data_IF_469026799831
#
_entry.id   IF_469026799831
#
_cell.length_a   1.000
_cell.length_b   1.000
_cell.length_c   1.000
_cell.angle_alpha   90.00
_cell.angle_beta   90.00
_cell.angle_gamma   90.00
#
_symmetry.space_group_name_H-M   'P 1'
#
loop_
_entity.id
_entity.type
_entity.pdbx_description
1 polymer ?
#
# COMPACT_ATOMS: atom_id res chain seq x y z
N UNK A 1 5.03 -4.16 -5.08
CA UNK A 1 4.12 -4.56 -4.36
C UNK A 1 4.09 -3.18 -3.01
N UNK A 2 5.18 -3.16 -2.04
CA UNK A 2 5.20 -2.23 -0.78
C UNK A 2 5.25 -0.74 -1.15
N UNK A 3 5.56 -0.27 -2.30
CA UNK A 3 4.71 0.87 -2.87
C UNK A 3 3.59 1.47 -3.32
N UNK A 4 3.02 0.50 -3.83
CA UNK A 4 1.25 0.48 -4.50
C UNK A 4 0.43 0.29 -2.94
N UNK A 5 0.82 -0.08 -1.67
CA UNK A 5 0.06 -0.40 -0.18
C UNK A 5 -0.55 1.30 -0.35
N UNK A 6 0.57 2.27 -0.49
CA UNK A 6 0.42 3.64 -0.08
C UNK A 6 -0.78 4.21 -0.76
N UNK A 7 -1.09 3.66 -2.17
CA UNK A 7 -2.59 3.98 -2.81
C UNK A 7 -3.98 3.73 -2.37
N UNK A 8 -3.71 2.12 -1.81
CA UNK A 8 -5.04 0.97 -1.70
C UNK A 8 -5.39 1.34 0.21
N UNK A 9 -4.91 1.99 0.59
CA UNK A 9 -5.15 2.72 2.20
C UNK A 9 -5.63 3.71 1.92
N UNK A 10 -7.04 3.74 1.98
CA UNK A 10 -8.39 4.52 2.28
C UNK A 10 -8.55 4.48 3.63
N UNK A 11 -8.62 3.29 4.59
CA UNK A 11 -9.16 4.04 5.95
C UNK A 11 -7.68 4.78 6.87
N UNK A 12 -8.26 5.32 6.98
CA UNK A 12 -7.64 5.96 7.90
C UNK A 12 -7.90 5.09 9.27
N UNK A 13 -6.59 4.92 10.19
CA UNK A 13 -6.77 4.41 11.17
C UNK A 13 -7.47 4.48 12.24
N UNK A 14 -8.85 4.76 12.82
CA UNK A 14 -9.81 4.83 13.60
C UNK A 14 -9.47 5.90 14.36
N UNK A 15 -10.13 7.26 14.60
CA UNK A 15 -9.56 7.55 15.35
C UNK A 15 -10.38 7.27 16.94
N UNK A 16 -9.13 6.98 17.88
CA UNK A 16 -9.09 6.39 19.05
C UNK A 16 -8.48 7.47 19.61
N UNK A 17 -9.01 8.16 20.72
CA UNK A 17 -8.37 9.17 22.04
C UNK A 17 -6.82 9.06 22.23
N UNK A 18 -6.24 9.94 22.12
CA UNK A 18 -5.18 10.31 23.02
C UNK A 18 -4.56 9.15 24.63
N UNK A 19 -3.91 8.85 24.71
CA UNK A 19 -2.52 8.44 25.59
C UNK A 19 -2.65 6.76 25.11
N UNK A 20 -1.51 5.92 24.70
CA UNK A 20 -0.75 4.96 24.77
C UNK A 20 0.08 4.66 23.75
N UNK A 21 1.17 4.65 24.05
CA UNK A 21 2.85 5.12 23.29
C UNK A 21 2.31 4.08 21.95
N UNK A 22 2.16 5.19 20.75
CA UNK A 22 2.11 5.36 19.67
C UNK A 22 3.45 4.74 18.62
N UNK A 23 3.59 3.30 18.86
CA UNK A 23 4.72 2.92 18.12
C UNK A 23 4.69 2.69 17.01
N UNK A 24 3.11 3.06 16.15
CA UNK A 24 3.05 3.07 15.22
C UNK A 24 3.66 4.24 13.83
N UNK A 25 3.89 5.26 14.51
CA UNK A 25 4.40 6.36 13.60
C UNK A 25 6.02 6.09 13.67
N UNK A 26 6.53 6.00 12.35
CA UNK A 26 7.67 6.35 12.01
C UNK A 26 9.13 5.81 11.82
N UNK A 27 8.87 3.91 12.00
CA UNK A 27 9.88 3.48 11.48
C UNK A 27 9.72 2.61 10.31
N UNK A 28 9.74 3.75 9.17
CA UNK A 28 9.84 2.76 7.19
C UNK A 28 11.55 2.18 8.19
N UNK A 29 11.45 0.50 8.03
CA UNK A 29 12.64 0.46 8.36
C UNK A 29 13.46 0.08 7.05
N UNK A 30 13.44 -0.15 5.99
CA UNK A 30 14.32 -0.08 4.91
C UNK A 30 14.52 1.80 4.13
N UNK A 31 15.40 2.00 4.19
CA UNK A 31 15.78 3.16 3.67
C UNK A 31 15.39 3.51 2.46
N UNK A 32 15.62 2.23 1.57
CA UNK A 32 15.20 2.50 -0.28
C UNK A 32 14.06 3.11 -0.18
N UNK A 33 13.02 2.54 0.64
CA UNK A 33 11.61 2.70 0.77
C UNK A 33 11.22 4.00 0.94
N UNK A 34 11.90 4.54 1.96
CA UNK A 34 11.18 5.91 2.24
C UNK A 34 11.93 6.89 1.18
N UNK A 35 12.83 6.69 0.44
CA UNK A 35 13.52 7.37 -0.56
C UNK A 35 12.31 7.88 -1.92
N UNK A 36 11.47 6.50 -1.63
CA UNK A 36 10.55 6.26 -3.09
C UNK A 36 9.22 6.53 -2.63
N UNK A 37 8.68 6.32 -1.06
CA UNK A 37 7.71 6.88 -1.11
C UNK A 37 7.99 8.90 -0.81
N UNK A 38 9.06 9.05 -0.82
CA UNK A 38 8.80 10.65 -0.63
C UNK A 38 8.65 11.18 -2.35
N UNK A 39 9.77 10.20 -2.74
CA UNK A 39 9.23 10.57 -4.36
C UNK A 39 7.61 10.82 -4.67
N UNK A 40 6.97 9.65 -4.68
CA UNK A 40 5.49 9.75 -4.46
C UNK A 40 4.88 10.69 -4.14
N UNK A 41 5.15 11.40 -3.06
CA UNK A 41 4.69 12.47 -2.02
C UNK A 41 4.67 13.66 -3.20
N UNK A 42 6.77 13.94 -3.51
CA UNK A 42 6.52 15.35 -4.45
C UNK A 42 5.64 14.85 -5.39
N UNK A 43 6.11 14.06 -6.24
CA UNK A 43 5.12 13.85 -7.51
C UNK A 43 3.17 14.09 -6.87
N UNK A 44 2.73 13.85 -5.76
CA UNK A 44 1.28 13.57 -5.46
C UNK A 44 1.07 15.45 -5.87
N UNK A 45 2.06 15.54 -4.83
CA UNK A 45 2.43 17.78 -4.33
C UNK A 45 1.98 18.23 -5.82
N UNK A 46 2.91 17.72 -6.87
CA UNK A 46 3.01 18.31 -8.43
C UNK A 46 2.21 18.18 -8.93
N UNK A 47 1.04 17.20 -8.81
CA UNK A 47 -0.39 16.75 -9.65
C UNK A 47 -0.80 17.91 -8.76
N UNK A 48 -1.43 18.13 -7.35
CA UNK A 48 -2.27 18.42 -7.21
C UNK A 48 -2.15 20.07 -7.35
N UNK A 49 -1.25 20.77 -7.05
CA UNK A 49 -0.58 21.93 -7.80
C UNK A 49 -1.56 22.20 -9.33
N UNK A 50 -0.75 21.83 -10.12
CA UNK A 50 -1.29 21.34 -11.13
C UNK A 50 -3.04 21.90 -11.45
N UNK A 51 -3.48 20.85 -10.52
CA UNK A 51 -5.49 20.66 -10.14
C UNK A 51 -5.90 22.13 -9.78
N UNK A 52 -4.91 22.56 -8.44
CA UNK A 52 -5.28 24.11 -7.75
C UNK A 52 -5.26 25.16 -8.87
N UNK A 53 -4.24 25.03 -10.05
CA UNK A 53 -4.10 25.87 -10.99
C UNK A 53 -5.62 25.32 -12.38
N UNK A 54 -5.94 24.55 -12.29
CA UNK A 54 -6.85 23.98 -12.84
C UNK A 54 -8.33 24.53 -12.06
N UNK A 55 -8.28 25.05 -11.16
CA UNK A 55 -9.47 25.54 -10.41
C UNK A 55 -10.78 24.49 -9.89
N UNK A 56 -9.64 23.32 -9.28
CA UNK A 56 -10.40 22.42 -9.29
C UNK A 56 -10.18 22.65 -7.23
N UNK A 57 -11.55 22.14 -6.31
CA UNK A 57 -11.32 21.99 -5.03
C UNK A 57 -10.86 20.82 -4.63
N UNK A 58 -9.43 20.91 -4.53
CA UNK A 58 -8.53 20.32 -4.33
C UNK A 58 -7.36 20.96 -3.23
N UNK A 59 -7.57 20.19 -1.86
CA UNK A 59 -6.30 20.60 -1.02
C UNK A 59 -5.00 20.28 -1.20
N UNK A 60 -3.32 20.92 -1.12
CA UNK A 60 -2.62 20.02 -1.57
C UNK A 60 -2.24 19.19 -0.29
N UNK A 61 -2.30 19.68 1.05
CA UNK A 61 -1.84 18.76 1.87
C UNK A 61 -2.68 17.83 2.33
N UNK A 62 -3.70 17.91 1.77
CA UNK A 62 -5.03 16.75 2.04
C UNK A 62 -4.81 15.47 1.37
N UNK A 63 -4.36 16.01 0.24
CA UNK A 63 -4.48 14.86 -1.00
C UNK A 63 -2.66 14.30 -0.96
N UNK A 64 -2.30 15.09 -0.14
CA UNK A 64 -0.49 14.30 0.17
C UNK A 64 -0.90 13.42 1.35
N UNK A 65 -1.58 13.98 2.18
CA UNK A 65 -2.07 12.70 3.90
C UNK A 65 -2.62 11.93 3.15
N UNK A 66 -3.21 11.69 1.85
CA UNK A 66 -4.14 10.48 1.89
C UNK A 66 -3.55 9.20 1.61
N UNK A 67 -2.02 9.13 0.76
CA UNK A 67 -1.12 8.11 0.96
C UNK A 67 -0.37 8.30 2.44
N UNK A 68 -0.38 7.34 2.91
CA UNK A 68 -0.46 6.67 4.43
C UNK A 68 1.12 5.57 4.24
N UNK A 69 1.98 5.22 4.51
CA UNK A 69 3.25 4.76 4.69
C UNK A 69 2.77 3.56 5.52
N UNK A 70 1.95 3.56 6.43
CA UNK A 70 1.82 2.59 7.57
C UNK A 70 2.25 0.86 7.32
N UNK A 71 1.83 1.00 5.96
CA UNK A 71 1.10 -0.38 5.45
C UNK A 71 2.78 -1.02 4.91
N UNK A 72 3.58 0.13 4.14
CA UNK A 72 5.06 -0.23 3.69
C UNK A 72 5.29 -1.55 4.30
N UNK A 73 6.16 -1.31 5.29
CA UNK A 73 6.66 -2.35 6.05
C UNK A 73 6.35 -3.22 6.36
N UNK A 74 4.94 -3.75 6.47
CA UNK A 74 3.70 -4.60 7.02
C UNK A 74 3.88 -5.80 5.36
N UNK A 75 3.79 -5.07 4.19
CA UNK A 75 3.73 -6.25 3.03
C UNK A 75 4.88 -6.01 2.63
N UNK A 76 6.33 -5.14 2.67
CA UNK A 76 7.14 -5.58 2.52
C UNK A 76 7.85 -6.86 3.64
N UNK A 77 7.63 -7.29 4.91
CA UNK A 77 7.97 -8.28 5.15
C UNK A 77 6.86 -9.66 4.99
N UNK A 78 5.62 -9.29 4.40
CA UNK A 78 5.40 -10.21 3.98
C UNK A 78 5.53 -10.64 2.92
N UNK A 79 5.68 -10.01 1.62
CA UNK A 79 6.54 -10.28 0.42
C UNK A 79 7.87 -10.95 0.69
N UNK A 80 8.78 -10.72 1.96
CA UNK A 80 10.06 -11.55 2.31
C UNK A 80 10.04 -12.59 3.04
N UNK A 81 8.71 -13.32 3.51
CA UNK A 81 7.99 -14.53 4.09
C UNK A 81 7.89 -14.10 4.71
N UNK A 82 7.86 -13.72 5.96
CA UNK A 82 7.57 -13.10 7.16
C UNK A 82 6.02 -14.17 7.36
N UNK A 83 5.30 -14.40 9.18
CA UNK A 83 4.67 -14.99 9.30
C UNK A 83 3.25 -14.50 9.18
N UNK A 84 1.95 -14.50 8.87
CA UNK A 84 0.74 -13.86 8.93
C UNK A 84 0.79 -13.19 10.79
N UNK A 85 1.11 -14.25 11.88
CA UNK A 85 1.30 -13.73 13.17
C UNK A 85 2.06 -12.62 13.56
N UNK A 86 3.69 -12.50 12.68
CA UNK A 86 4.67 -11.58 12.43
C UNK A 86 3.70 -10.44 12.34
N UNK A 87 3.45 -10.25 11.31
CA UNK A 87 2.80 -9.50 10.28
C UNK A 87 1.65 -8.47 11.56
N UNK A 88 0.51 -9.51 11.96
CA UNK A 88 -0.43 -8.93 12.72
C UNK A 88 -0.14 -8.29 13.88
N UNK A 89 1.77 -8.67 14.46
CA UNK A 89 1.98 -7.88 15.65
C UNK A 89 2.66 -6.96 15.35
N UNK A 90 3.23 -6.39 14.04
CA UNK A 90 3.62 -5.19 13.78
C UNK A 90 2.87 -4.19 12.98
N UNK A 91 1.48 -4.27 13.44
CA UNK A 91 0.78 -2.98 12.89
C UNK A 91 -0.51 -3.42 13.89
N UNK A 92 -1.10 -2.22 14.52
CA UNK A 92 -2.35 -2.02 15.41
C UNK A 92 -3.65 -1.80 14.88
N UNK A 93 -3.67 -2.94 13.49
CA UNK A 93 -4.78 -2.80 12.97
C UNK A 93 -5.66 -3.98 12.90
N UNK A 94 -6.65 -3.89 12.62
CA UNK A 94 -7.28 -5.09 12.25
C UNK A 94 -7.18 -6.31 11.46
N UNK A 95 -7.22 -7.26 11.87
CA UNK A 95 -6.51 -8.58 11.13
C UNK A 95 -7.58 -8.53 9.41
N UNK A 96 -8.75 -8.40 9.62
CA UNK A 96 -9.35 -8.45 8.59
C UNK A 96 -9.47 -6.64 7.79
N UNK A 97 -8.72 -6.48 7.98
CA UNK A 97 -7.98 -4.98 7.26
C UNK A 97 -7.16 -5.25 6.69
N UNK A 98 -6.23 -5.66 7.00
CA UNK A 98 -4.78 -6.15 6.55
C UNK A 98 -5.50 -7.11 5.82
N UNK A 99 -5.89 -8.03 5.66
CA UNK A 99 -6.31 -9.12 4.56
C UNK A 99 -7.21 -8.22 3.59
N UNK A 100 -7.93 -7.56 3.72
CA UNK A 100 -8.92 -6.41 2.34
C UNK A 100 -7.47 -5.67 2.12
N UNK A 101 -6.70 -5.36 3.01
CA UNK A 101 -5.90 -4.56 2.02
C UNK A 101 -4.93 -5.30 0.89
N UNK A 102 -4.48 -6.32 1.04
CA UNK A 102 -3.47 -7.28 0.31
C UNK A 102 -4.60 -7.89 -0.76
N UNK A 103 -5.65 -8.15 -0.54
CA UNK A 103 -6.24 -8.90 -1.82
C UNK A 103 -6.84 -7.07 -2.60
N UNK A 104 -7.12 -6.24 -2.11
CA UNK A 104 -6.89 -4.83 -2.95
C UNK A 104 -5.77 -4.58 -3.47
N UNK A 105 -4.21 -4.91 -3.06
CA UNK A 105 -3.31 -4.54 -3.54
C UNK A 105 -3.15 -5.74 -5.16
N UNK A 106 -3.08 -6.78 -4.43
CA UNK A 106 -3.48 -8.24 -5.45
C UNK A 106 -4.30 -7.65 -6.27
N UNK A 107 -5.37 -7.22 -6.38
CA UNK A 107 -5.94 -6.49 -7.62
C UNK A 107 -5.67 -5.53 -8.54
N UNK A 108 -5.31 -4.45 -7.75
CA UNK A 108 -3.92 -3.56 -8.30
C UNK A 108 -3.51 -3.64 -9.02
N UNK A 109 -2.20 -5.09 -8.61
CA UNK A 109 -1.40 -5.63 -9.49
C UNK A 109 -1.93 -6.28 -10.55
N UNK A 110 -3.15 -6.60 -10.99
CA UNK A 110 -3.25 -7.52 -11.71
C UNK A 110 -3.95 -6.33 -13.23
N UNK A 111 -4.40 -4.88 -12.20
CA UNK A 111 -5.11 -4.04 -13.05
C UNK A 111 -3.45 -3.54 -13.73
N UNK A 112 -2.55 -3.39 -13.02
CA UNK A 112 -0.95 -3.05 -13.25
C UNK A 112 -0.57 -3.93 -14.33
N UNK A 113 -0.63 -5.20 -14.32
CA UNK A 113 -0.21 -6.24 -15.74
C UNK A 113 -0.78 -5.67 -16.71
N UNK A 114 -2.47 -5.79 -16.71
CA UNK A 114 -2.83 -5.16 -17.55
C UNK A 114 -2.94 -4.22 -19.00
N UNK A 115 -3.02 -2.73 -17.73
CA UNK A 115 -2.04 -1.61 -18.65
C UNK A 115 -1.05 -1.70 -18.92
N UNK A 116 0.44 -2.68 -18.46
CA UNK A 116 1.81 -2.80 -18.56
C UNK A 116 1.40 -3.87 -20.30
N UNK A 117 0.46 -4.49 -20.33
CA UNK A 117 0.27 -5.25 -21.75
C UNK A 117 -0.06 -4.38 -22.68
N UNK A 118 -1.18 -2.91 -22.19
CA UNK A 118 -1.82 -2.43 -23.26
C UNK A 118 -1.00 -1.22 -24.07
N UNK A 119 0.17 -1.02 -22.77
CA UNK A 119 1.58 -0.19 -23.43
C UNK A 119 2.49 -0.90 -24.04
N UNK A 120 2.60 -2.41 -23.73
CA UNK A 120 3.93 -3.18 -24.21
C UNK A 120 5.34 -3.12 -23.63
N UNK A 121 5.17 -2.62 -22.36
CA UNK A 121 5.84 -2.90 -21.49
C UNK A 121 6.45 -4.45 -20.94
N UNK A 122 6.53 -5.39 -21.54
CA UNK A 122 6.88 -6.91 -20.83
C UNK A 122 8.06 -7.15 -19.37
N UNK A 123 8.52 -6.24 -19.61
CA UNK A 123 9.64 -5.89 -17.97
C UNK A 123 8.84 -6.04 -16.93
N UNK A 124 7.85 -4.38 -17.02
CA UNK A 124 6.95 -4.55 -16.08
C UNK A 124 5.44 -5.38 -15.57
N UNK A 125 5.27 -5.90 -16.74
CA UNK A 125 4.53 -7.54 -16.50
C UNK A 125 4.63 -8.30 -16.08
N UNK A 126 6.07 -8.93 -16.10
CA UNK A 126 7.10 -9.77 -15.33
C UNK A 126 7.36 -9.41 -14.12
N UNK A 127 7.56 -7.78 -13.81
CA UNK A 127 7.84 -7.51 -12.42
C UNK A 127 6.78 -7.43 -11.63
N UNK A 128 5.51 -7.67 -12.34
CA UNK A 128 4.30 -7.20 -11.74
C UNK A 128 3.71 -8.65 -11.23
N UNK A 129 3.91 -9.49 -12.25
CA UNK A 129 3.75 -11.20 -12.02
C UNK A 129 4.26 -11.59 -10.62
N UNK A 130 5.60 -10.99 -10.77
CA UNK A 130 6.12 -11.77 -9.75
C UNK A 130 6.34 -11.22 -8.66
N UNK A 131 6.12 -10.06 -8.34
CA UNK A 131 5.02 -9.42 -7.23
C UNK A 131 4.03 -9.94 -6.85
N UNK A 132 2.96 -10.54 -7.39
CA UNK A 132 1.54 -11.40 -7.59
C UNK A 132 1.74 -12.35 -6.75
N UNK A 133 2.78 -13.27 -7.28
CA UNK A 133 3.02 -14.50 -6.59
C UNK A 133 3.90 -14.73 -5.29
N UNK A 134 4.66 -13.14 -4.56
CA UNK A 134 4.71 -13.32 -3.40
C UNK A 134 3.47 -12.95 -2.34
N UNK A 135 2.82 -12.24 -3.43
CA UNK A 135 1.45 -11.98 -2.15
C UNK A 135 0.94 -12.59 -1.88
N UNK A 136 0.31 -13.56 -2.85
CA UNK A 136 -0.50 -14.92 -2.83
C UNK A 136 -0.23 -15.62 -2.34
N UNK A 137 -0.27 -16.04 -1.09
CA UNK A 137 0.07 -17.08 -0.24
C UNK A 137 -0.79 -16.91 1.27
N UNK A 138 -0.82 -18.79 2.10
CA UNK A 138 -1.21 -18.62 2.98
C UNK A 138 -2.83 -18.25 3.53
N UNK A 139 -2.90 -18.05 4.56
CA UNK A 139 -4.18 -17.69 5.00
C UNK A 139 -5.17 -16.52 4.51
N UNK A 140 -4.14 -15.12 3.74
CA UNK A 140 -4.74 -14.57 3.17
C UNK A 140 -5.89 -14.35 2.16
N UNK A 141 -5.10 -15.72 1.32
CA UNK A 141 -5.82 -16.17 0.11
C UNK A 141 -6.49 -17.69 0.20
N UNK A 142 -6.92 -18.01 1.64
CA UNK A 142 -7.76 -19.17 1.75
C UNK A 142 -9.20 -19.51 0.98
N UNK A 143 -9.19 -20.59 0.41
CA UNK A 143 -10.65 -20.54 -0.22
C UNK A 143 -11.96 -20.05 0.35
N UNK A 144 -13.08 -19.73 0.58
CA UNK A 144 -13.90 -19.66 0.79
C UNK A 144 -14.42 -20.77 1.03
N UNK A 145 -15.58 -20.84 2.51
CA UNK A 145 -16.10 -21.81 2.92
C UNK A 145 -16.88 -22.29 1.93
N UNK A 146 -18.00 -21.32 1.48
CA UNK A 146 -19.08 -21.78 0.10
C UNK A 146 -18.57 -21.71 -1.21
N UNK A 147 -18.82 -22.75 -1.63
CA UNK A 147 -18.17 -23.26 -2.83
C UNK A 147 -19.86 -23.22 -3.96
#
# INVERSE_FOLDING_TARGET
ASLLSCLVVTEGGNSKDEKGDGACAAAIKTVAMRDSVQRMRDLARRIASVVEEAKLPVEVEEYVERFKPDLVDVVHAWCGGAKFVEVCKMCDWYEGSIVRTMHRLEELLRQLMDAAKLVGNDELEARCAEARKLLIRDVVFAASLYT
#
